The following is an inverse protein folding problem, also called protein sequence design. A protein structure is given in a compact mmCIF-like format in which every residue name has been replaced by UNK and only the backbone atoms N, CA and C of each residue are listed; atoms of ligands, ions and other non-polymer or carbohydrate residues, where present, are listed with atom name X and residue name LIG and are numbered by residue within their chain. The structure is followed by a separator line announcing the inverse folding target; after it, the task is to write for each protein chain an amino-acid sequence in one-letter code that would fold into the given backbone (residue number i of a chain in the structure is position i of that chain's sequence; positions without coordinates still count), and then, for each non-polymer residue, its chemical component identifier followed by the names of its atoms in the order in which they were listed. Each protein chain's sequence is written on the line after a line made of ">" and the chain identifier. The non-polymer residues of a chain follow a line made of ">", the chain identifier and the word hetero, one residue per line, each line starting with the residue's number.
data_IF_743362784797
#
_entry.id   IF_743362784797
#
_cell.length_a   1.000
_cell.length_b   1.000
_cell.length_c   1.000
_cell.angle_alpha   90.00
_cell.angle_beta   90.00
_cell.angle_gamma   90.00
#
_symmetry.space_group_name_H-M   'P 1'
#
loop_
_entity.id
_entity.type
_entity.pdbx_description
1 polymer ?
#
# COMPACT_ATOMS: atom_id res chain seq x y z
N UNK A 1 -28.70 -36.86 21.40
CA UNK A 1 -28.97 -35.39 21.63
C UNK A 1 -27.46 -34.91 21.91
N UNK A 2 -27.61 -33.68 21.32
CA UNK A 2 -26.32 -33.22 21.29
C UNK A 2 -25.82 -32.15 23.24
N UNK A 3 -25.53 -32.59 23.55
CA UNK A 3 -24.71 -31.75 24.82
C UNK A 3 -24.86 -30.31 24.45
N UNK A 4 -25.68 -29.45 25.16
CA UNK A 4 -25.91 -27.87 25.25
C UNK A 4 -24.50 -27.35 25.57
N UNK A 5 -23.80 -28.11 26.78
CA UNK A 5 -22.41 -27.75 27.00
C UNK A 5 -21.44 -27.60 25.72
N UNK A 6 -21.68 -28.61 24.76
CA UNK A 6 -20.91 -29.11 23.63
C UNK A 6 -21.10 -27.64 22.30
N UNK A 7 -22.32 -27.55 22.10
CA UNK A 7 -23.05 -26.77 21.09
C UNK A 7 -22.30 -25.29 21.72
N UNK A 8 -22.57 -24.79 22.89
CA UNK A 8 -22.25 -23.61 23.18
C UNK A 8 -20.61 -23.34 23.27
N UNK A 9 -20.06 -24.05 23.34
CA UNK A 9 -18.31 -24.09 23.27
C UNK A 9 -17.99 -24.06 21.73
N UNK A 10 -18.11 -25.03 20.85
CA UNK A 10 -18.39 -24.95 19.60
C UNK A 10 -18.48 -23.46 18.71
N UNK A 11 -19.64 -23.21 19.63
CA UNK A 11 -20.19 -21.38 18.86
C UNK A 11 -19.43 -20.79 19.49
N UNK A 12 -18.70 -20.74 20.84
CA UNK A 12 -17.93 -19.30 21.64
C UNK A 12 -16.26 -19.34 20.21
N UNK A 13 -16.11 -20.56 20.15
CA UNK A 13 -14.62 -21.04 19.83
C UNK A 13 -14.75 -20.60 18.05
N UNK A 14 -16.26 -20.52 17.38
CA UNK A 14 -16.12 -20.34 15.78
C UNK A 14 -16.00 -18.63 15.79
N UNK A 15 -16.72 -17.64 16.89
CA UNK A 15 -17.04 -16.63 16.53
C UNK A 15 -15.78 -16.27 16.94
N UNK A 16 -14.51 -16.27 17.35
CA UNK A 16 -13.32 -15.79 18.19
C UNK A 16 -12.46 -16.34 16.90
N UNK A 17 -12.27 -17.16 15.79
CA UNK A 17 -12.36 -17.22 15.03
C UNK A 17 -12.43 -16.41 14.33
N UNK A 18 -13.62 -15.43 13.72
CA UNK A 18 -14.00 -14.63 12.49
C UNK A 18 -13.56 -13.46 12.61
N UNK A 19 -13.18 -12.77 14.06
CA UNK A 19 -12.12 -11.40 14.74
C UNK A 19 -11.07 -11.89 14.67
N UNK A 20 -10.30 -12.96 13.97
CA UNK A 20 -9.10 -13.13 14.20
C UNK A 20 -8.05 -12.45 12.94
N UNK A 21 -8.89 -12.41 11.86
CA UNK A 21 -8.50 -12.16 10.27
C UNK A 21 -8.38 -10.60 9.86
N UNK A 22 -9.00 -9.80 10.55
CA UNK A 22 -9.37 -8.35 10.69
C UNK A 22 -7.73 -7.43 10.87
N UNK A 23 -6.98 -8.42 12.00
CA UNK A 23 -6.18 -7.68 12.58
C UNK A 23 -4.72 -7.26 11.79
N UNK A 24 -4.32 -8.23 10.62
CA UNK A 24 -3.47 -8.39 9.99
C UNK A 24 -3.16 -7.70 9.04
N UNK A 25 -3.95 -6.90 8.69
CA UNK A 25 -4.32 -5.78 7.45
C UNK A 25 -4.61 -4.65 8.02
N UNK A 26 -4.89 -4.47 9.19
CA UNK A 26 -4.87 -2.70 10.12
C UNK A 26 -3.35 -2.74 10.16
N UNK A 27 -2.51 -4.07 10.68
CA UNK A 27 -1.27 -3.68 11.20
C UNK A 27 -0.55 -3.61 9.90
N UNK A 28 -0.12 -4.28 8.59
CA UNK A 28 0.33 -3.97 7.60
C UNK A 28 0.34 -2.35 6.97
N UNK A 29 -1.09 -2.01 7.30
CA UNK A 29 -1.65 -0.56 7.16
C UNK A 29 -0.87 0.23 7.77
N UNK A 30 -0.88 0.03 9.13
CA UNK A 30 -0.19 1.16 10.12
C UNK A 30 1.69 1.60 9.96
N UNK A 31 1.93 -0.08 9.60
CA UNK A 31 3.51 0.07 9.08
C UNK A 31 3.98 0.61 7.99
N UNK A 32 2.93 0.58 6.73
CA UNK A 32 3.26 1.45 5.64
C UNK A 32 2.75 2.68 5.41
N UNK A 33 1.87 3.49 6.67
CA UNK A 33 2.13 4.60 6.92
C UNK A 33 3.22 5.28 7.28
N UNK A 34 3.77 4.10 8.27
CA UNK A 34 5.22 4.80 9.03
C UNK A 34 6.25 4.82 8.26
N UNK A 35 6.21 3.98 7.41
CA UNK A 35 7.88 3.89 6.07
C UNK A 35 7.29 4.81 5.19
N UNK A 36 6.20 4.91 4.59
CA UNK A 36 6.19 6.12 4.03
C UNK A 36 6.04 7.45 4.87
N UNK A 37 6.13 7.88 6.02
CA UNK A 37 6.30 9.26 6.71
C UNK A 37 7.55 9.23 6.93
N UNK A 38 8.25 8.43 7.11
CA UNK A 38 9.57 8.18 7.11
C UNK A 38 10.62 8.46 5.71
N UNK A 39 10.35 8.00 4.98
CA UNK A 39 10.97 7.54 3.86
C UNK A 39 10.35 8.64 2.63
N UNK A 40 8.91 8.64 2.62
CA UNK A 40 8.68 9.64 1.46
C UNK A 40 7.85 10.81 1.61
N UNK A 41 7.55 11.04 2.43
CA UNK A 41 6.70 12.42 3.12
C UNK A 41 7.81 13.63 3.00
N UNK A 42 8.60 13.52 3.11
CA UNK A 42 9.61 14.49 2.36
C UNK A 42 9.69 15.02 0.97
N UNK A 43 9.10 14.53 0.59
CA UNK A 43 9.06 14.85 -1.27
C UNK A 43 7.68 14.48 -1.92
N UNK A 44 6.97 13.40 -1.46
CA UNK A 44 5.19 13.40 -1.54
C UNK A 44 4.13 13.83 -1.09
N UNK A 45 3.26 14.69 -1.11
CA UNK A 45 2.14 14.63 -0.68
C UNK A 45 1.19 13.53 -0.91
N UNK A 46 0.05 12.96 -0.18
CA UNK A 46 -0.58 12.29 0.01
C UNK A 46 -1.82 12.64 -0.85
N UNK A 47 -2.32 13.87 -1.17
CA UNK A 47 -3.01 14.84 -1.67
C UNK A 47 -2.60 14.40 -3.23
N UNK A 48 -3.34 15.25 -3.64
CA UNK A 48 -2.68 16.24 -5.22
C UNK A 48 -1.98 17.28 -5.57
N UNK A 49 -1.63 17.42 -4.18
CA UNK A 49 -0.09 18.79 -4.14
C UNK A 49 0.98 18.44 -4.59
N UNK A 50 2.04 19.34 -5.61
CA UNK A 50 3.27 18.82 -5.80
C UNK A 50 3.95 19.53 -5.19
N UNK A 51 5.19 18.68 -4.21
CA UNK A 51 6.09 19.01 -3.38
C UNK A 51 7.65 18.76 -3.96
N UNK A 52 8.33 17.80 -3.61
CA UNK A 52 8.98 17.58 -4.62
C UNK A 52 8.46 17.38 -6.00
N UNK A 53 8.01 16.07 -5.96
CA UNK A 53 7.98 15.14 -6.40
C UNK A 53 6.31 15.35 -6.85
N UNK A 54 5.14 14.90 -7.46
CA UNK A 54 4.10 14.41 -7.60
C UNK A 54 3.38 14.12 -6.34
N UNK A 55 2.10 14.84 -6.09
CA UNK A 55 1.22 14.59 -5.03
C UNK A 55 0.36 12.94 -5.42
N UNK A 56 0.52 12.21 -4.12
CA UNK A 56 0.48 10.72 -5.00
C UNK A 56 -1.07 10.42 -4.79
N UNK A 57 -2.44 11.51 -4.79
CA UNK A 57 -3.91 10.95 -5.10
C UNK A 57 -4.26 10.74 -5.96
N UNK A 58 -4.94 9.16 -6.25
CA UNK A 58 -5.44 8.15 -6.87
C UNK A 58 -4.05 7.91 -7.70
N UNK A 59 -3.03 7.79 -7.10
CA UNK A 59 -1.73 6.99 -7.52
C UNK A 59 -2.38 5.39 -8.10
N UNK A 60 -3.31 4.79 -7.53
CA UNK A 60 -3.32 3.52 -7.74
C UNK A 60 -4.50 3.25 -8.83
N UNK A 61 -5.46 4.45 -8.97
CA UNK A 61 -6.03 4.41 -10.48
C UNK A 61 -5.19 4.50 -11.53
N UNK A 62 -3.93 5.33 -11.48
CA UNK A 62 -3.14 5.51 -12.78
C UNK A 62 -2.27 4.51 -12.94
N UNK A 63 -1.79 3.88 -12.37
CA UNK A 63 -0.69 2.65 -12.02
C UNK A 63 -1.02 1.60 -11.52
N UNK A 64 -0.83 0.12 -12.02
CA UNK A 64 -0.90 -0.94 -11.31
C UNK A 64 -0.18 -1.27 -9.82
N UNK A 65 -0.81 -1.96 -9.27
CA UNK A 65 -0.03 -2.27 -7.94
C UNK A 65 1.35 -2.46 -8.13
N UNK A 66 1.58 -3.33 -9.17
CA UNK A 66 2.66 -4.13 -9.70
C UNK A 66 3.96 -3.20 -10.34
N UNK A 67 2.87 -1.79 -11.30
CA UNK A 67 4.00 -0.99 -11.46
C UNK A 67 4.64 -0.19 -10.26
N UNK A 68 3.79 0.63 -9.21
CA UNK A 68 4.28 1.43 -7.96
C UNK A 68 5.03 0.18 -7.45
N UNK A 69 5.12 -0.98 -7.08
CA UNK A 69 6.04 -2.00 -6.07
C UNK A 69 7.56 -1.35 -7.28
N UNK A 70 7.40 -2.03 -8.16
CA UNK A 70 8.49 -1.90 -9.17
C UNK A 70 9.18 -0.66 -8.93
N UNK A 71 8.69 0.69 -9.23
CA UNK A 71 8.88 2.12 -9.11
C UNK A 71 9.55 2.18 -7.98
N UNK A 72 8.75 1.90 -6.97
CA UNK A 72 9.51 2.01 -5.41
C UNK A 72 10.66 1.05 -4.93
N UNK A 73 11.01 -0.12 -5.47
CA UNK A 73 12.41 -0.68 -5.53
C UNK A 73 13.04 -0.18 -6.13
N UNK A 74 13.22 0.24 -7.33
CA UNK A 74 14.41 0.71 -8.17
C UNK A 74 13.39 1.50 -9.65
N UNK A 75 13.14 2.67 -9.44
CA UNK A 75 12.82 3.61 -10.31
C UNK A 75 13.65 3.62 -11.75
N UNK A 76 15.45 3.32 -11.37
CA UNK A 76 15.83 3.98 -12.33
C UNK A 76 15.94 2.41 -13.27
N UNK A 77 15.43 1.53 -12.99
CA UNK A 77 15.65 0.09 -13.68
C UNK A 77 13.94 0.05 -14.74
N UNK A 78 12.85 1.04 -13.91
CA UNK A 78 11.85 1.27 -14.71
C UNK A 78 11.76 2.26 -15.72
N UNK A 79 12.48 3.62 -15.46
CA UNK A 79 13.04 4.59 -16.59
C UNK A 79 13.63 3.76 -17.55
N UNK A 80 14.97 3.33 -17.38
CA UNK A 80 15.64 2.20 -17.92
C UNK A 80 15.10 1.11 -19.21
N UNK A 81 14.00 0.68 -18.33
CA UNK A 81 13.01 -0.40 -19.55
C UNK A 81 12.72 0.54 -20.50
N UNK A 82 12.95 1.68 -20.77
CA UNK A 82 11.76 2.28 -21.99
C UNK A 82 10.09 2.90 -21.45
N UNK A 83 9.77 2.00 -19.88
CA UNK A 83 8.54 2.70 -19.82
C UNK A 83 8.24 4.07 -19.93
N UNK A 84 6.75 4.76 -20.74
CA UNK A 84 7.02 6.02 -21.08
C UNK A 84 6.36 6.47 -19.75
N UNK A 85 5.53 6.06 -18.99
CA UNK A 85 4.80 6.85 -18.25
C UNK A 85 6.41 6.64 -17.28
N UNK A 86 6.67 6.00 -16.66
CA UNK A 86 8.61 6.68 -15.84
C UNK A 86 8.89 7.49 -16.62
N UNK A 87 9.13 7.50 -18.01
CA UNK A 87 10.01 8.85 -18.74
C UNK A 87 9.62 10.07 -18.79
N UNK A 88 8.19 9.94 -18.87
CA UNK A 88 7.33 11.16 -18.57
C UNK A 88 7.56 11.79 -17.38
N UNK A 89 7.63 10.99 -16.11
CA UNK A 89 7.20 11.68 -14.99
C UNK A 89 9.39 12.20 -14.67
N UNK A 90 10.24 11.60 -15.19
CA UNK A 90 11.64 12.12 -14.60
C UNK A 90 12.14 13.17 -15.48
N UNK A 91 11.46 12.99 -16.78
CA UNK A 91 11.51 14.42 -17.31
C UNK A 91 10.24 15.71 -16.70
N UNK A 92 9.58 15.21 -16.31
CA UNK A 92 8.68 16.38 -15.71
C UNK A 92 8.89 16.98 -14.61
N UNK A 93 9.53 16.15 -13.81
CA UNK A 93 10.64 16.57 -12.13
C UNK A 93 12.10 16.54 -12.75
N UNK A 94 12.36 17.01 -13.63
CA UNK A 94 13.80 17.49 -13.68
C UNK A 94 15.03 16.24 -12.98
N UNK A 95 14.49 15.08 -13.68
CA UNK A 95 15.33 13.76 -13.23
C UNK A 95 15.80 13.82 -11.98
N UNK A 96 14.92 14.48 -11.03
CA UNK A 96 14.94 13.83 -9.77
C UNK A 96 14.90 12.59 -9.00
#
# INVERSE_FOLDING_TARGET
>A
MFNRKITLVTFIFSLTLLFAGNMVFAQDAAEGETLFKNNCAACHNTNDEVLVGPGLKGVSERRPIDWIIKWVHNPQAVIGSGDKYANDLYTKFNKA
#
